data_IF_046430858864
#
_entry.id   IF_046430858864
#
_cell.length_a   1.000
_cell.length_b   1.000
_cell.length_c   1.000
_cell.angle_alpha   90.00
_cell.angle_beta   90.00
_cell.angle_gamma   90.00
#
_symmetry.space_group_name_H-M   'P 1'
#
loop_
_entity.id
_entity.type
_entity.pdbx_description
1 polymer ?
2 polymer ?
3 non-polymer ?
4 non-polymer ?
5 water ?
#
# COMPACT_ATOMS: atom_id res chain seq x y z
N UNK A 4 -13.57 -6.16 -22.22
CA UNK A 4 -14.13 -5.62 -20.98
C UNK A 4 -13.62 -6.38 -19.75
N UNK A 5 -13.57 -5.66 -18.62
CA UNK A 5 -13.02 -6.20 -17.39
C UNK A 5 -13.94 -7.29 -16.80
N UNK A 6 -13.40 -8.25 -16.06
CA UNK A 6 -14.25 -9.26 -15.41
C UNK A 6 -15.16 -8.64 -14.36
N UNK A 7 -16.21 -9.38 -14.03
CA UNK A 7 -17.15 -8.94 -13.01
C UNK A 7 -17.89 -10.13 -12.44
N UNK A 8 -18.54 -9.92 -11.31
CA UNK A 8 -19.30 -10.97 -10.64
C UNK A 8 -20.74 -10.92 -11.10
N UNK A 9 -21.31 -12.11 -11.31
CA UNK A 9 -22.75 -12.23 -11.46
C UNK A 9 -23.40 -11.77 -10.17
N UNK A 10 -24.19 -10.68 -10.19
CA UNK A 10 -24.82 -10.21 -8.94
C UNK A 10 -25.87 -11.18 -8.38
N UNK A 11 -26.28 -12.19 -9.16
CA UNK A 11 -27.22 -13.18 -8.66
C UNK A 11 -26.55 -14.23 -7.79
N UNK A 12 -25.21 -14.23 -7.74
CA UNK A 12 -24.49 -15.17 -6.91
C UNK A 12 -24.91 -14.97 -5.45
N UNK A 13 -25.42 -16.00 -4.80
CA UNK A 13 -25.94 -15.82 -3.43
C UNK A 13 -24.88 -15.32 -2.46
N UNK A 14 -25.24 -14.30 -1.67
CA UNK A 14 -24.34 -13.71 -0.68
C UNK A 14 -24.46 -14.33 0.70
N UNK A 15 -25.40 -15.25 0.89
CA UNK A 15 -25.73 -15.83 2.18
C UNK A 15 -26.03 -17.30 1.95
N UNK A 16 -25.16 -18.17 2.45
CA UNK A 16 -25.29 -19.61 2.24
C UNK A 16 -25.43 -20.29 3.60
N UNK A 17 -26.22 -21.35 3.65
CA UNK A 17 -26.47 -22.09 4.88
C UNK A 17 -26.21 -23.57 4.60
N UNK A 18 -25.27 -24.16 5.33
CA UNK A 18 -25.02 -25.59 5.22
C UNK A 18 -25.38 -26.30 6.52
N UNK A 19 -25.43 -27.63 6.45
CA UNK A 19 -25.76 -28.47 7.59
C UNK A 19 -24.48 -29.02 8.21
N UNK A 20 -24.40 -28.96 9.53
CA UNK A 20 -23.24 -29.52 10.21
C UNK A 20 -23.06 -30.98 9.87
N UNK A 21 -21.81 -31.37 9.62
CA UNK A 21 -21.46 -32.70 9.20
C UNK A 21 -21.59 -32.94 7.71
N UNK A 22 -22.30 -32.08 6.99
CA UNK A 22 -22.48 -32.21 5.55
C UNK A 22 -21.56 -31.26 4.81
N UNK A 23 -21.62 -31.30 3.50
CA UNK A 23 -20.79 -30.45 2.66
C UNK A 23 -21.44 -29.08 2.47
N UNK A 24 -20.62 -28.03 2.56
CA UNK A 24 -21.04 -26.67 2.26
C UNK A 24 -20.58 -26.27 0.86
N UNK A 25 -21.41 -25.52 0.16
CA UNK A 25 -21.16 -25.13 -1.23
C UNK A 25 -21.36 -23.64 -1.38
N UNK A 26 -20.28 -22.93 -1.71
CA UNK A 26 -20.32 -21.49 -1.94
C UNK A 26 -20.08 -21.25 -3.42
N UNK A 27 -21.07 -20.67 -4.09
CA UNK A 27 -20.91 -20.45 -5.52
C UNK A 27 -20.29 -19.08 -5.78
N UNK A 28 -19.76 -18.91 -7.00
CA UNK A 28 -19.17 -17.63 -7.40
C UNK A 28 -19.13 -17.60 -8.93
N UNK A 29 -20.15 -17.01 -9.53
CA UNK A 29 -20.25 -16.93 -10.99
C UNK A 29 -19.53 -15.69 -11.50
N UNK A 30 -18.65 -15.89 -12.48
CA UNK A 30 -17.80 -14.83 -13.01
C UNK A 30 -17.97 -14.76 -14.52
N UNK A 31 -18.05 -13.54 -15.05
CA UNK A 31 -18.10 -13.30 -16.48
C UNK A 31 -16.83 -12.61 -16.94
N UNK A 32 -16.42 -12.93 -18.18
CA UNK A 32 -15.25 -12.32 -18.83
C UNK A 32 -13.99 -12.53 -18.01
N UNK A 33 -13.77 -13.76 -17.56
CA UNK A 33 -12.63 -14.02 -16.69
C UNK A 33 -11.32 -13.80 -17.42
N UNK A 34 -11.26 -14.17 -18.69
CA UNK A 34 -10.08 -14.00 -19.53
C UNK A 34 -8.94 -14.74 -18.83
N UNK A 35 -7.78 -14.14 -18.64
CA UNK A 35 -6.67 -14.82 -18.00
C UNK A 35 -6.50 -14.45 -16.54
N UNK A 36 -7.53 -13.86 -15.93
CA UNK A 36 -7.50 -13.69 -14.48
C UNK A 36 -7.86 -15.02 -13.80
N UNK A 37 -7.64 -15.08 -12.48
CA UNK A 37 -7.99 -16.24 -11.69
C UNK A 37 -9.05 -15.87 -10.67
N UNK A 38 -9.80 -16.88 -10.25
CA UNK A 38 -10.83 -16.74 -9.22
C UNK A 38 -10.37 -17.51 -7.99
N UNK A 39 -10.23 -16.80 -6.87
CA UNK A 39 -9.71 -17.37 -5.64
C UNK A 39 -10.72 -17.22 -4.51
N UNK A 40 -10.69 -18.18 -3.60
CA UNK A 40 -11.49 -18.17 -2.38
C UNK A 40 -10.62 -17.89 -1.16
N UNK A 41 -11.05 -16.94 -0.35
CA UNK A 41 -10.33 -16.53 0.85
C UNK A 41 -11.30 -16.57 2.03
N UNK A 42 -10.82 -17.10 3.16
CA UNK A 42 -11.56 -17.11 4.41
C UNK A 42 -11.18 -15.89 5.24
N UNK A 43 -12.19 -15.11 5.63
CA UNK A 43 -11.93 -13.77 6.16
C UNK A 43 -11.33 -13.78 7.57
N UNK A 44 -11.83 -14.66 8.47
CA UNK A 44 -11.46 -14.54 9.88
C UNK A 44 -9.94 -14.59 10.10
N UNK A 45 -9.20 -15.31 9.27
CA UNK A 45 -7.75 -15.35 9.41
C UNK A 45 -7.04 -14.98 8.11
N UNK A 46 -7.78 -14.47 7.11
CA UNK A 46 -7.29 -14.12 5.79
C UNK A 46 -6.53 -15.30 5.18
N UNK A 47 -7.02 -16.51 5.39
CA UNK A 47 -6.36 -17.71 4.88
C UNK A 47 -6.74 -17.92 3.43
N UNK A 48 -5.73 -17.99 2.55
CA UNK A 48 -5.99 -18.35 1.16
C UNK A 48 -6.40 -19.81 1.09
N UNK A 49 -7.55 -20.07 0.46
CA UNK A 49 -8.08 -21.43 0.38
C UNK A 49 -7.75 -22.06 -0.97
N UNK A 50 -8.21 -21.45 -2.06
CA UNK A 50 -8.02 -21.98 -3.39
C UNK A 50 -7.68 -20.84 -4.35
N UNK A 51 -6.96 -21.19 -5.42
CA UNK A 51 -6.69 -20.27 -6.52
C UNK A 51 -7.07 -21.02 -7.80
N UNK A 52 -8.18 -20.63 -8.41
CA UNK A 52 -8.68 -21.45 -9.49
C UNK A 52 -9.03 -22.83 -8.96
N UNK A 53 -8.67 -23.86 -9.74
CA UNK A 53 -8.80 -25.24 -9.28
C UNK A 53 -7.69 -25.66 -8.33
N UNK A 54 -6.63 -24.87 -8.20
CA UNK A 54 -5.55 -25.22 -7.30
C UNK A 54 -5.98 -25.02 -5.85
N UNK A 55 -5.57 -25.96 -4.99
CA UNK A 55 -5.86 -25.90 -3.56
C UNK A 55 -4.60 -25.48 -2.82
N UNK A 56 -4.69 -24.39 -2.06
CA UNK A 56 -3.60 -23.95 -1.21
C UNK A 56 -3.70 -24.49 0.21
N UNK A 57 -4.87 -24.37 0.85
CA UNK A 57 -4.98 -24.80 2.24
C UNK A 57 -4.64 -26.28 2.39
N UNK A 58 -4.04 -26.63 3.54
CA UNK A 58 -3.76 -28.01 3.92
C UNK A 58 -4.94 -28.68 4.59
N UNK A 59 -6.02 -27.96 4.85
CA UNK A 59 -7.28 -28.53 5.32
C UNK A 59 -7.92 -29.25 4.14
N UNK A 60 -7.78 -30.57 4.11
CA UNK A 60 -8.24 -31.39 2.99
C UNK A 60 -9.74 -31.32 2.76
N UNK A 61 -10.50 -30.67 3.64
CA UNK A 61 -11.94 -30.56 3.44
C UNK A 61 -12.31 -29.61 2.30
N UNK A 62 -11.37 -28.82 1.79
CA UNK A 62 -11.67 -27.76 0.83
C UNK A 62 -11.36 -28.20 -0.60
N UNK A 63 -12.21 -27.76 -1.53
CA UNK A 63 -11.94 -27.92 -2.94
C UNK A 63 -12.75 -26.89 -3.71
N UNK A 64 -12.11 -26.27 -4.70
CA UNK A 64 -12.79 -25.39 -5.63
C UNK A 64 -12.99 -26.12 -6.95
N UNK A 65 -14.19 -25.99 -7.52
CA UNK A 65 -14.51 -26.61 -8.78
C UNK A 65 -14.97 -25.55 -9.77
N UNK A 66 -14.41 -25.60 -10.99
CA UNK A 66 -14.82 -24.73 -12.08
C UNK A 66 -15.98 -25.39 -12.81
N UNK A 67 -17.17 -24.83 -12.67
CA UNK A 67 -18.34 -25.30 -13.42
C UNK A 67 -18.36 -24.56 -14.74
N UNK A 68 -17.85 -25.22 -15.79
CA UNK A 68 -17.67 -24.53 -17.07
C UNK A 68 -18.99 -24.08 -17.65
N UNK A 69 -20.07 -24.86 -17.46
CA UNK A 69 -21.33 -24.53 -18.12
C UNK A 69 -21.93 -23.24 -17.59
N UNK A 70 -21.76 -22.96 -16.29
CA UNK A 70 -22.30 -21.74 -15.69
C UNK A 70 -21.23 -20.73 -15.34
N UNK A 71 -19.96 -21.05 -15.55
CA UNK A 71 -18.84 -20.18 -15.17
C UNK A 71 -18.88 -19.88 -13.67
N UNK A 72 -19.03 -20.95 -12.90
CA UNK A 72 -19.18 -20.90 -11.46
C UNK A 72 -17.94 -21.51 -10.82
N UNK A 73 -17.27 -20.76 -9.97
CA UNK A 73 -16.13 -21.25 -9.21
C UNK A 73 -16.63 -21.59 -7.81
N UNK A 74 -17.07 -22.83 -7.64
CA UNK A 74 -17.74 -23.25 -6.41
C UNK A 74 -16.71 -23.78 -5.41
N UNK A 75 -16.84 -23.33 -4.16
CA UNK A 75 -16.03 -23.84 -3.06
C UNK A 75 -16.85 -24.87 -2.29
N UNK A 76 -16.25 -26.04 -2.07
CA UNK A 76 -16.87 -27.10 -1.30
C UNK A 76 -16.12 -27.28 0.03
N UNK A 77 -16.87 -27.31 1.12
CA UNK A 77 -16.32 -27.55 2.45
C UNK A 77 -17.00 -28.80 3.00
N UNK A 78 -16.25 -29.90 3.02
CA UNK A 78 -16.76 -31.15 3.57
C UNK A 78 -16.72 -31.11 5.09
N UNK A 79 -17.60 -31.90 5.71
CA UNK A 79 -17.70 -32.01 7.16
C UNK A 79 -17.85 -30.64 7.82
N UNK A 80 -18.84 -29.88 7.35
CA UNK A 80 -18.99 -28.51 7.83
C UNK A 80 -19.19 -28.49 9.35
N UNK A 81 -18.53 -27.55 10.00
CA UNK A 81 -18.62 -27.41 11.45
C UNK A 81 -19.02 -25.98 11.77
N UNK A 82 -19.47 -25.77 13.02
CA UNK A 82 -19.88 -24.44 13.45
C UNK A 82 -18.72 -23.45 13.28
N UNK A 83 -17.50 -23.92 13.56
CA UNK A 83 -16.29 -23.12 13.40
C UNK A 83 -16.14 -22.58 11.98
N UNK A 84 -16.66 -23.28 10.97
CA UNK A 84 -16.50 -22.83 9.59
C UNK A 84 -17.37 -21.63 9.26
N UNK A 85 -18.40 -21.34 10.06
CA UNK A 85 -19.29 -20.22 9.79
C UNK A 85 -18.51 -18.90 9.85
N UNK A 86 -19.00 -17.92 9.10
CA UNK A 86 -18.36 -16.63 9.01
C UNK A 86 -18.31 -16.16 7.57
N UNK A 87 -17.38 -15.24 7.30
CA UNK A 87 -17.34 -14.55 6.02
C UNK A 87 -16.25 -15.13 5.12
N UNK A 88 -16.60 -15.28 3.84
CA UNK A 88 -15.69 -15.79 2.84
C UNK A 88 -15.67 -14.83 1.65
N UNK A 89 -14.53 -14.78 0.98
CA UNK A 89 -14.35 -13.88 -0.15
C UNK A 89 -14.01 -14.67 -1.40
N UNK A 90 -14.76 -14.40 -2.46
CA UNK A 90 -14.39 -14.79 -3.81
C UNK A 90 -13.69 -13.60 -4.47
N UNK A 91 -12.54 -13.85 -5.09
CA UNK A 91 -11.65 -12.76 -5.49
C UNK A 91 -11.09 -12.98 -6.88
N UNK A 92 -11.29 -11.99 -7.75
CA UNK A 92 -10.78 -11.99 -9.12
C UNK A 92 -9.45 -11.24 -9.15
N UNK A 93 -8.45 -11.85 -9.79
CA UNK A 93 -7.08 -11.32 -9.81
C UNK A 93 -6.88 -10.16 -10.77
N UNK A 94 -7.86 -9.27 -10.91
CA UNK A 94 -7.60 -8.04 -11.63
C UNK A 94 -6.76 -7.11 -10.76
N UNK A 95 -6.32 -6.00 -11.36
CA UNK A 95 -5.55 -5.02 -10.62
C UNK A 95 -6.25 -3.65 -10.67
N UNK A 96 -6.77 -3.20 -9.52
CA UNK A 96 -6.77 -3.95 -8.26
C UNK A 96 -7.81 -5.07 -8.26
N UNK A 97 -7.76 -5.94 -7.24
CA UNK A 97 -8.62 -7.12 -7.23
C UNK A 97 -10.08 -6.72 -7.10
N UNK A 98 -10.94 -7.55 -7.67
CA UNK A 98 -12.37 -7.54 -7.41
C UNK A 98 -12.69 -8.58 -6.33
N UNK A 99 -13.55 -8.21 -5.40
CA UNK A 99 -13.93 -9.11 -4.32
C UNK A 99 -15.44 -9.23 -4.24
N UNK A 100 -15.91 -10.44 -3.91
CA UNK A 100 -17.32 -10.72 -3.71
C UNK A 100 -17.46 -11.49 -2.40
N UNK A 101 -18.18 -10.89 -1.45
CA UNK A 101 -18.30 -11.42 -0.10
C UNK A 101 -19.47 -12.40 0.00
N UNK A 102 -19.24 -13.52 0.68
CA UNK A 102 -20.26 -14.54 0.88
C UNK A 102 -20.21 -15.00 2.33
N UNK A 103 -21.37 -14.98 2.99
CA UNK A 103 -21.45 -15.45 4.37
C UNK A 103 -21.94 -16.89 4.40
N UNK A 104 -21.25 -17.73 5.16
CA UNK A 104 -21.65 -19.12 5.37
C UNK A 104 -22.27 -19.28 6.76
N UNK A 105 -23.39 -19.99 6.82
CA UNK A 105 -24.02 -20.39 8.07
C UNK A 105 -24.02 -21.92 8.18
N UNK A 106 -23.76 -22.42 9.38
CA UNK A 106 -23.72 -23.85 9.64
C UNK A 106 -24.72 -24.14 10.75
N UNK A 107 -25.81 -24.83 10.42
CA UNK A 107 -26.90 -25.09 11.36
C UNK A 107 -27.22 -26.58 11.38
N UNK A 108 -28.07 -26.94 12.34
CA UNK A 108 -28.51 -28.32 12.51
C UNK A 108 -29.95 -28.44 12.04
N UNK A 109 -30.30 -29.45 11.25
CA UNK A 109 -31.67 -29.56 10.72
C UNK A 109 -32.72 -29.49 11.82
N UNK A 110 -33.77 -28.70 11.55
CA UNK A 110 -34.86 -28.44 12.48
C UNK A 110 -34.35 -27.79 13.76
N UNK B 1 11.15 -36.59 4.83
CA UNK B 1 9.75 -36.21 4.93
C UNK B 1 9.06 -36.90 6.11
N UNK B 2 8.97 -36.17 7.23
CA UNK B 2 8.24 -36.60 8.41
C UNK B 2 7.49 -35.41 8.98
N UNK B 3 6.59 -35.68 9.93
CA UNK B 3 5.59 -34.71 10.38
C UNK B 3 6.16 -33.79 11.45
N UNK B 4 6.70 -32.66 11.01
CA UNK B 4 6.92 -31.51 11.88
C UNK B 4 6.90 -30.26 11.01
N UNK B 5 6.09 -29.28 11.39
CA UNK B 5 5.71 -28.25 10.44
C UNK B 5 6.71 -27.09 10.43
N UNK B 6 6.76 -26.34 9.32
CA UNK B 6 7.70 -25.22 9.24
C UNK B 6 7.39 -24.11 10.23
N UNK B 7 8.38 -23.24 10.45
CA UNK B 7 8.29 -22.18 11.43
C UNK B 7 8.89 -20.91 10.86
N UNK B 8 8.40 -19.77 11.33
CA UNK B 8 9.03 -18.50 11.00
C UNK B 8 10.30 -18.32 11.83
N UNK B 9 11.38 -17.90 11.18
CA UNK B 9 12.65 -17.67 11.86
C UNK B 9 12.74 -16.25 12.41
N UNK B 10 12.25 -15.26 11.67
CA UNK B 10 12.26 -13.89 12.16
C UNK B 10 11.11 -13.13 11.51
N UNK B 11 10.78 -11.99 12.11
CA UNK B 11 9.64 -11.20 11.64
C UNK B 11 9.95 -10.57 10.28
N UNK B 12 8.89 -10.15 9.59
CA UNK B 12 9.04 -9.37 8.37
C UNK B 12 9.42 -7.95 8.75
N UNK B 13 10.50 -7.46 8.15
CA UNK B 13 10.94 -6.09 8.40
C UNK B 13 9.98 -5.10 7.76
N UNK B 14 9.62 -4.06 8.52
CA UNK B 14 8.95 -2.92 7.94
C UNK B 14 9.87 -2.26 6.92
N UNK B 15 9.28 -1.75 5.83
CA UNK B 15 10.03 -1.16 4.74
C UNK B 15 9.47 0.23 4.46
N UNK B 16 10.36 1.19 4.22
CA UNK B 16 9.98 2.55 3.91
C UNK B 16 10.89 3.06 2.80
N UNK B 17 10.29 3.36 1.64
CA UNK B 17 11.03 3.80 0.45
C UNK B 17 10.24 4.90 -0.25
N UNK B 18 10.94 5.66 -1.08
CA UNK B 18 10.35 6.75 -1.82
C UNK B 18 9.70 6.24 -3.11
N UNK B 19 8.73 7.02 -3.60
CA UNK B 19 8.03 6.68 -4.83
C UNK B 19 9.02 6.42 -5.95
N UNK B 20 8.84 5.31 -6.66
CA UNK B 20 9.67 4.98 -7.81
C UNK B 20 10.84 4.08 -7.50
N UNK B 21 11.19 3.92 -6.23
CA UNK B 21 12.22 2.97 -5.83
C UNK B 21 11.58 1.61 -5.55
N UNK B 22 12.44 0.59 -5.46
CA UNK B 22 12.01 -0.80 -5.40
C UNK B 22 11.99 -1.29 -3.95
N UNK B 23 10.95 -2.04 -3.60
CA UNK B 23 10.76 -2.56 -2.26
C UNK B 23 10.78 -4.07 -2.26
N UNK B 24 11.42 -4.66 -1.27
CA UNK B 24 11.46 -6.11 -1.13
C UNK B 24 11.07 -6.49 0.29
N UNK B 25 10.09 -7.36 0.40
CA UNK B 25 9.74 -8.00 1.67
C UNK B 25 10.27 -9.42 1.63
N UNK B 26 10.83 -9.86 2.75
CA UNK B 26 11.42 -11.18 2.87
C UNK B 26 10.76 -11.94 4.01
N UNK B 27 10.40 -13.19 3.75
CA UNK B 27 9.82 -14.08 4.74
C UNK B 27 10.84 -15.17 5.06
N UNK B 28 11.37 -15.17 6.27
CA UNK B 28 12.38 -16.14 6.69
C UNK B 28 11.69 -17.31 7.38
N UNK B 29 11.88 -18.50 6.83
CA UNK B 29 11.24 -19.71 7.35
C UNK B 29 12.32 -20.76 7.60
N UNK B 30 11.89 -21.85 8.24
CA UNK B 30 12.74 -23.01 8.46
C UNK B 30 11.89 -24.26 8.26
N UNK B 31 12.49 -25.27 7.62
CA UNK B 31 11.84 -26.57 7.39
C UNK B 31 10.56 -26.41 6.59
N UNK B 32 10.61 -25.59 5.54
CA UNK B 32 9.42 -25.33 4.74
C UNK B 32 8.89 -26.61 4.10
N UNK B 33 9.78 -27.54 3.73
CA UNK B 33 9.35 -28.77 3.09
C UNK B 33 8.52 -28.51 1.85
N UNK B 34 7.39 -29.19 1.75
CA UNK B 34 6.48 -29.06 0.63
C UNK B 34 5.39 -28.03 0.79
N UNK B 35 5.37 -27.32 1.92
CA UNK B 35 4.46 -26.22 2.10
C UNK B 35 4.90 -25.01 1.26
N UNK B 36 3.96 -24.10 1.00
CA UNK B 36 4.18 -23.00 0.08
C UNK B 36 3.97 -21.65 0.77
N UNK B 37 4.89 -20.73 0.52
CA UNK B 37 4.80 -19.37 1.02
C UNK B 37 3.83 -18.58 0.14
N UNK B 38 2.79 -18.02 0.76
CA UNK B 38 1.85 -17.15 0.07
C UNK B 38 2.06 -15.72 0.49
N UNK B 39 1.76 -14.79 -0.41
CA UNK B 39 1.82 -13.36 -0.12
C UNK B 39 0.50 -12.70 -0.47
N UNK B 40 0.04 -11.79 0.39
CA UNK B 40 -1.11 -10.98 0.01
C UNK B 40 -1.03 -9.63 0.71
N UNK B 41 -1.77 -8.65 0.15
CA UNK B 41 -1.95 -7.34 0.79
C UNK B 41 -2.98 -7.44 1.89
N UNK B 42 -2.60 -7.11 3.12
CA UNK B 42 -3.46 -7.36 4.27
C UNK B 42 -4.74 -6.54 4.21
N UNK B 43 -4.67 -5.29 3.75
CA UNK B 43 -5.82 -4.40 3.82
C UNK B 43 -6.86 -4.74 2.76
N UNK B 44 -6.43 -5.09 1.56
CA UNK B 44 -7.35 -5.42 0.49
C UNK B 44 -7.55 -6.93 0.34
N UNK B 45 -6.75 -7.73 1.02
CA UNK B 45 -6.72 -9.18 0.93
C UNK B 45 -6.29 -9.66 -0.45
N UNK B 46 -5.84 -8.74 -1.31
CA UNK B 46 -5.43 -9.10 -2.67
C UNK B 46 -4.29 -10.11 -2.61
N UNK B 47 -4.50 -11.26 -3.25
CA UNK B 47 -3.46 -12.28 -3.31
C UNK B 47 -2.36 -11.82 -4.26
N UNK B 48 -1.12 -11.88 -3.81
CA UNK B 48 0.01 -11.43 -4.63
C UNK B 48 0.68 -12.60 -5.34
N UNK B 49 0.99 -13.66 -4.61
CA UNK B 49 1.76 -14.76 -5.17
C UNK B 49 1.68 -15.96 -4.23
N UNK B 50 1.83 -17.14 -4.82
CA UNK B 50 2.00 -18.37 -4.07
C UNK B 50 3.18 -19.13 -4.64
N UNK B 51 4.15 -19.43 -3.79
CA UNK B 51 5.38 -20.13 -4.18
C UNK B 51 6.04 -19.27 -5.26
N UNK B 52 6.23 -19.76 -6.48
CA UNK B 52 6.88 -19.01 -7.54
C UNK B 52 5.90 -18.42 -8.53
N UNK B 53 4.59 -18.56 -8.28
CA UNK B 53 3.56 -18.08 -9.19
C UNK B 53 3.05 -16.74 -8.69
N UNK B 54 3.30 -15.69 -9.46
CA UNK B 54 2.68 -14.40 -9.22
C UNK B 54 1.22 -14.50 -9.63
N UNK B 55 0.32 -14.13 -8.72
CA UNK B 55 -1.10 -14.24 -9.00
C UNK B 55 -1.69 -12.89 -9.37
N UNK B 56 -1.23 -11.81 -8.75
CA UNK B 56 -1.73 -10.50 -9.12
C UNK B 56 -1.31 -10.14 -10.54
N UNK B 57 -2.20 -9.45 -11.25
CA UNK B 57 -1.84 -8.92 -12.55
C UNK B 57 -1.13 -7.58 -12.47
N UNK B 58 -0.73 -7.18 -11.27
CA UNK B 58 0.12 -6.02 -11.11
C UNK B 58 1.50 -6.34 -11.69
N UNK B 59 1.90 -5.73 -12.81
CA UNK B 59 3.19 -6.08 -13.40
C UNK B 59 4.38 -5.70 -12.55
N UNK B 60 4.22 -4.80 -11.57
CA UNK B 60 5.31 -4.37 -10.70
C UNK B 60 5.61 -5.34 -9.58
N UNK B 61 4.81 -6.40 -9.40
CA UNK B 61 4.98 -7.34 -8.30
C UNK B 61 5.60 -8.62 -8.84
N UNK B 62 6.67 -9.07 -8.20
CA UNK B 62 7.28 -10.34 -8.56
C UNK B 62 7.76 -11.02 -7.28
N UNK B 63 8.29 -12.24 -7.43
CA UNK B 63 8.78 -13.00 -6.29
C UNK B 63 10.09 -13.67 -6.64
N UNK B 64 10.80 -14.09 -5.59
CA UNK B 64 12.01 -14.88 -5.70
C UNK B 64 12.29 -15.48 -4.34
N UNK B 65 13.22 -16.43 -4.30
CA UNK B 65 13.76 -16.94 -3.05
C UNK B 65 15.26 -17.09 -3.15
N UNK B 66 15.98 -16.59 -2.13
CA UNK B 66 17.42 -16.80 -2.01
C UNK B 66 17.74 -18.27 -1.79
N UNK B 67 17.04 -18.90 -0.85
CA UNK B 67 17.16 -20.34 -0.61
C UNK B 67 15.79 -20.82 -0.11
N UNK B 68 15.72 -22.09 0.32
CA UNK B 68 14.43 -22.61 0.77
C UNK B 68 13.96 -21.98 2.07
N UNK B 69 14.77 -21.16 2.72
CA UNK B 69 14.42 -20.49 3.95
C UNK B 69 14.09 -19.01 3.77
N UNK B 70 14.32 -18.44 2.60
CA UNK B 70 14.31 -16.99 2.42
C UNK B 70 13.46 -16.63 1.20
N UNK B 71 12.20 -16.28 1.44
CA UNK B 71 11.22 -16.04 0.38
C UNK B 71 10.93 -14.55 0.31
N UNK B 72 11.10 -13.98 -0.89
CA UNK B 72 10.99 -12.55 -1.12
C UNK B 72 9.72 -12.21 -1.88
N UNK B 73 9.16 -11.05 -1.55
CA UNK B 73 8.17 -10.39 -2.38
C UNK B 73 8.76 -9.06 -2.85
N UNK B 74 8.76 -8.83 -4.16
CA UNK B 74 9.31 -7.62 -4.74
C UNK B 74 8.19 -6.75 -5.30
N UNK B 75 8.19 -5.47 -4.91
CA UNK B 75 7.29 -4.47 -5.45
C UNK B 75 8.16 -3.44 -6.15
N UNK B 76 8.10 -3.42 -7.47
CA UNK B 76 8.98 -2.56 -8.27
C UNK B 76 8.33 -1.19 -8.44
N UNK B 77 9.16 -0.15 -8.37
CA UNK B 77 8.75 1.25 -8.56
C UNK B 77 7.48 1.56 -7.76
N UNK B 78 7.66 1.56 -6.43
CA UNK B 78 6.54 1.64 -5.52
C UNK B 78 5.70 2.88 -5.79
N UNK B 79 4.41 2.76 -5.49
CA UNK B 79 3.45 3.84 -5.65
C UNK B 79 2.70 4.03 -4.34
N UNK B 80 1.93 5.12 -4.29
CA UNK B 80 1.16 5.42 -3.09
C UNK B 80 0.15 4.34 -2.76
N UNK B 81 -0.43 3.71 -3.80
CA UNK B 81 -1.44 2.67 -3.55
C UNK B 81 -0.81 1.37 -3.08
N UNK B 82 0.51 1.20 -3.21
CA UNK B 82 1.16 0.04 -2.63
C UNK B 82 1.36 0.16 -1.12
N UNK B 83 1.04 1.30 -0.54
CA UNK B 83 1.18 1.48 0.89
C UNK B 83 0.26 0.54 1.65
N UNK B 84 0.77 -0.09 2.68
CA UNK B 84 -0.03 -0.97 3.50
C UNK B 84 0.76 -2.16 4.01
N UNK B 85 0.04 -3.14 4.54
CA UNK B 85 0.65 -4.32 5.12
C UNK B 85 0.66 -5.47 4.13
N UNK B 86 1.76 -6.21 4.12
CA UNK B 86 1.93 -7.35 3.23
C UNK B 86 2.11 -8.61 4.06
N UNK B 87 1.21 -9.57 3.86
CA UNK B 87 1.11 -10.76 4.69
C UNK B 87 1.84 -11.91 4.02
N UNK B 88 2.78 -12.51 4.77
CA UNK B 88 3.39 -13.77 4.40
C UNK B 88 2.62 -14.89 5.10
N UNK B 89 2.33 -15.94 4.36
CA UNK B 89 1.41 -16.97 4.82
C UNK B 89 1.95 -18.34 4.43
N UNK B 90 1.85 -19.30 5.35
CA UNK B 90 2.22 -20.68 5.07
C UNK B 90 0.96 -21.54 5.08
N UNK B 91 0.85 -22.46 4.12
CA UNK B 91 -0.32 -23.34 4.04
C UNK B 91 -0.22 -24.53 4.97
N UNK B 92 0.29 -24.31 6.18
CA UNK B 92 0.23 -25.34 7.21
C UNK B 92 -1.20 -25.43 7.75
N UNK B 93 -1.42 -26.44 8.60
CA UNK B 93 -2.73 -26.65 9.22
C UNK B 93 -2.57 -26.73 10.74
N UNK B 94 -2.96 -25.68 11.45
CA UNK B 94 -3.56 -24.44 10.93
C UNK B 94 -2.54 -23.51 10.27
N UNK B 95 -3.02 -22.51 9.53
CA UNK B 95 -2.14 -21.63 8.77
C UNK B 95 -1.35 -20.74 9.72
N UNK B 96 -0.15 -20.34 9.27
CA UNK B 96 0.68 -19.39 9.99
C UNK B 96 1.02 -18.23 9.07
N UNK B 97 1.08 -17.04 9.65
CA UNK B 97 1.23 -15.83 8.84
C UNK B 97 1.97 -14.77 9.62
N UNK B 98 2.60 -13.86 8.87
CA UNK B 98 3.30 -12.69 9.38
C UNK B 98 3.00 -11.52 8.47
N UNK B 99 3.05 -10.31 9.03
CA UNK B 99 2.79 -9.09 8.27
C UNK B 99 3.94 -8.12 8.43
N UNK B 100 4.40 -7.57 7.30
CA UNK B 100 5.29 -6.42 7.30
C UNK B 100 4.62 -5.25 6.62
N UNK B 101 5.06 -4.02 6.88
CA UNK B 101 4.38 -2.84 6.39
C UNK B 101 5.29 -2.00 5.51
N UNK B 102 4.69 -1.43 4.46
CA UNK B 102 5.38 -0.59 3.49
C UNK B 102 4.89 0.84 3.64
N UNK B 103 5.80 1.77 3.88
CA UNK B 103 5.50 3.19 3.92
C UNK B 103 6.05 3.84 2.66
N UNK B 104 5.23 4.66 2.00
CA UNK B 104 5.58 5.29 0.74
C UNK B 104 5.75 6.78 0.99
N UNK B 105 7.00 7.25 0.96
CA UNK B 105 7.32 8.65 1.17
C UNK B 105 7.55 9.33 -0.18
N UNK B 106 7.33 10.65 -0.23
CA UNK B 106 7.46 11.42 -1.46
C UNK B 106 8.42 12.58 -1.18
N UNK B 107 9.48 12.73 -1.97
CA UNK B 107 10.40 13.87 -1.77
C UNK B 107 9.71 15.20 -2.05
N UNK B 108 10.18 16.28 -1.44
CA UNK B 108 9.51 17.57 -1.66
C UNK B 108 9.53 17.98 -3.12
N UNK B 109 8.53 18.75 -3.49
CA UNK B 109 8.37 19.24 -4.86
C UNK B 109 7.46 20.47 -4.82
N UNK B 110 7.91 21.54 -5.45
CA UNK B 110 7.17 22.80 -5.37
C UNK B 110 5.88 22.73 -6.18
N UNK B 111 4.89 23.51 -5.76
CA UNK B 111 3.67 23.76 -6.51
C UNK B 111 3.85 25.07 -7.25
N UNK B 112 4.00 25.01 -8.58
CA UNK B 112 4.26 26.21 -9.37
C UNK B 112 3.13 27.23 -9.26
N UNK B 113 1.92 26.80 -8.89
CA UNK B 113 0.78 27.71 -8.89
C UNK B 113 0.90 28.78 -7.81
N UNK B 114 1.46 28.42 -6.65
CA UNK B 114 1.55 29.35 -5.52
C UNK B 114 2.98 29.41 -4.99
N UNK B 115 3.93 29.59 -5.90
CA UNK B 115 5.31 29.91 -5.56
C UNK B 115 5.68 31.23 -6.22
N UNK B 116 6.31 32.11 -5.45
CA UNK B 116 6.51 33.49 -5.89
C UNK B 116 7.49 33.58 -7.06
N UNK B 117 7.24 34.53 -7.95
CA UNK B 117 8.17 34.90 -9.00
C UNK B 117 8.96 36.13 -8.56
N UNK B 118 9.93 36.53 -9.39
CA UNK B 118 10.71 37.73 -9.10
C UNK B 118 9.82 38.97 -9.17
N UNK B 119 9.98 39.86 -8.20
CA UNK B 119 9.07 40.97 -8.00
C UNK B 119 9.85 42.26 -7.73
N UNK B 120 9.34 43.35 -8.28
CA UNK B 120 9.91 44.69 -8.14
C UNK B 120 8.87 45.54 -7.46
N UNK B 121 9.20 46.08 -6.28
CA UNK B 121 8.22 46.77 -5.45
C UNK B 121 8.78 48.09 -4.94
N UNK B 122 7.94 49.10 -4.72
CA UNK B 122 8.43 50.35 -4.13
C UNK B 122 8.93 50.15 -2.69
N UNK B 123 9.87 51.01 -2.34
CA UNK B 123 10.39 51.05 -0.97
C UNK B 123 9.27 51.31 0.03
N UNK B 124 9.37 50.69 1.20
CA UNK B 124 8.38 50.85 2.24
C UNK B 124 7.13 50.01 2.08
N UNK B 125 7.08 49.14 1.10
CA UNK B 125 5.88 48.36 0.84
C UNK B 125 5.96 47.02 1.56
N UNK B 126 4.86 46.30 1.51
CA UNK B 126 4.80 44.97 2.11
C UNK B 126 4.67 43.93 1.01
N UNK B 127 5.33 42.80 1.22
CA UNK B 127 5.50 41.78 0.21
C UNK B 127 5.28 40.43 0.88
N UNK B 128 4.55 39.55 0.21
CA UNK B 128 4.41 38.17 0.61
C UNK B 128 5.21 37.31 -0.34
N UNK B 129 6.23 36.64 0.16
CA UNK B 129 6.97 35.66 -0.60
C UNK B 129 6.49 34.27 -0.16
N UNK B 130 5.97 33.50 -1.13
CA UNK B 130 5.34 32.21 -0.85
C UNK B 130 6.02 31.10 -1.62
N UNK B 131 6.25 29.97 -0.95
CA UNK B 131 6.72 28.72 -1.58
C UNK B 131 5.91 27.58 -0.98
N UNK B 132 4.87 27.15 -1.67
CA UNK B 132 4.07 26.00 -1.25
C UNK B 132 4.70 24.72 -1.80
N UNK B 133 4.76 23.69 -0.97
CA UNK B 133 5.41 22.43 -1.35
C UNK B 133 4.53 21.25 -0.98
N UNK B 134 4.71 20.16 -1.73
CA UNK B 134 4.00 18.91 -1.48
C UNK B 134 5.01 17.79 -1.26
N UNK B 135 4.62 16.81 -0.45
CA UNK B 135 5.45 15.66 -0.20
C UNK B 135 5.06 14.97 1.08
N UNK B 136 5.55 13.75 1.24
CA UNK B 136 5.31 12.99 2.45
C UNK B 136 6.62 12.45 3.03
N UNK B 137 6.89 12.72 4.31
CA UNK B 137 6.10 13.57 5.22
C UNK B 137 6.04 15.03 4.77
N UNK B 138 5.12 15.80 5.35
CA UNK B 138 4.87 17.15 4.86
C UNK B 138 6.15 17.98 4.91
N UNK B 139 6.54 18.63 3.81
CA UNK B 139 7.80 19.39 3.82
C UNK B 139 7.68 20.67 4.61
N UNK B 140 8.79 21.05 5.24
CA UNK B 140 8.92 22.34 5.88
C UNK B 140 9.75 23.23 4.95
N UNK B 141 9.35 24.50 4.86
CA UNK B 141 9.98 25.49 3.98
C UNK B 141 10.84 26.40 4.83
N UNK B 142 12.06 26.64 4.36
CA UNK B 142 13.02 27.51 5.04
C UNK B 142 13.46 28.60 4.08
N UNK B 143 13.45 29.84 4.56
CA UNK B 143 13.88 31.00 3.79
C UNK B 143 15.25 31.47 4.23
N UNK B 144 16.09 31.83 3.27
CA UNK B 144 17.43 32.34 3.55
C UNK B 144 17.77 33.39 2.50
N UNK B 145 18.49 34.43 2.93
CA UNK B 145 19.13 35.31 1.95
C UNK B 145 20.29 34.58 1.31
N UNK B 146 20.38 34.64 -0.02
CA UNK B 146 21.43 33.94 -0.75
C UNK B 146 22.82 34.43 -0.37
N UNK B 147 22.95 35.70 0.00
CA UNK B 147 24.24 36.28 0.35
C UNK B 147 24.62 36.06 1.81
N UNK B 148 23.82 35.28 2.56
CA UNK B 148 24.10 35.02 3.94
C UNK B 148 23.67 36.09 4.93
N UNK B 149 23.21 37.25 4.45
CA UNK B 149 22.74 38.27 5.38
C UNK B 149 21.46 37.81 6.07
N UNK B 150 21.08 38.55 7.11
CA UNK B 150 19.88 38.17 7.87
C UNK B 150 18.62 38.69 7.19
N UNK B 151 17.56 37.90 7.31
CA UNK B 151 16.23 38.35 6.94
C UNK B 151 15.73 39.28 8.03
N UNK B 152 15.08 40.37 7.63
CA UNK B 152 14.58 41.37 8.57
C UNK B 152 13.09 41.15 8.72
N UNK B 153 12.67 40.71 9.90
CA UNK B 153 11.24 40.56 10.23
C UNK B 153 10.81 41.71 11.12
N UNK B 154 9.72 42.38 10.74
CA UNK B 154 9.22 43.53 11.47
C UNK B 154 7.78 43.28 11.92
N UNK B 155 7.39 43.98 12.96
CA UNK B 155 6.00 44.04 13.39
C UNK B 155 5.43 45.42 13.04
N UNK B 156 4.13 45.57 13.29
CA UNK B 156 3.49 46.86 13.10
C UNK B 156 3.91 47.89 14.14
N UNK B 157 4.40 47.44 15.29
CA UNK B 157 4.61 48.31 16.44
C UNK B 157 6.06 48.77 16.56
N UNK B 158 6.88 48.57 15.54
CA UNK B 158 8.19 49.18 15.47
C UNK B 158 9.37 48.38 15.97
N UNK B 159 9.36 47.05 15.82
CA UNK B 159 10.48 46.22 16.24
C UNK B 159 10.87 45.29 15.10
N UNK B 160 12.18 45.12 14.91
CA UNK B 160 12.68 44.28 13.83
C UNK B 160 13.50 43.14 14.41
N UNK B 161 13.36 41.96 13.81
CA UNK B 161 14.05 40.75 14.23
C UNK B 161 14.92 40.27 13.07
N UNK B 162 16.19 40.01 13.36
CA UNK B 162 17.18 39.63 12.34
C UNK B 162 17.50 38.16 12.50
N UNK B 163 17.01 37.34 11.57
CA UNK B 163 17.27 35.92 11.60
C UNK B 163 17.97 35.48 10.33
N UNK B 164 18.99 34.63 10.42
CA UNK B 164 19.59 34.07 9.20
C UNK B 164 18.65 33.16 8.44
N UNK B 165 17.63 32.59 9.09
CA UNK B 165 16.65 31.78 8.38
C UNK B 165 15.28 31.99 9.01
N UNK B 166 14.24 31.76 8.20
CA UNK B 166 12.85 31.84 8.64
C UNK B 166 12.11 30.59 8.18
N UNK B 167 11.43 29.93 9.11
CA UNK B 167 10.71 28.70 8.84
C UNK B 167 9.24 29.05 8.57
N UNK B 168 8.76 28.70 7.40
CA UNK B 168 7.36 28.91 7.05
C UNK B 168 7.19 29.03 5.55
N UNK B 169 5.99 28.67 5.10
CA UNK B 169 5.71 28.70 3.67
C UNK B 169 5.60 30.13 3.14
N UNK B 170 5.18 31.08 3.97
CA UNK B 170 4.99 32.46 3.55
C UNK B 170 5.95 33.34 4.35
N UNK B 171 6.80 34.07 3.65
CA UNK B 171 7.69 35.05 4.25
C UNK B 171 7.07 36.43 4.07
N UNK B 172 6.63 37.02 5.16
CA UNK B 172 5.95 38.32 5.13
C UNK B 172 6.95 39.41 5.47
N UNK B 173 7.28 40.24 4.48
CA UNK B 173 8.18 41.37 4.66
C UNK B 173 7.36 42.64 4.57
N UNK B 174 7.51 43.53 5.55
CA UNK B 174 6.74 44.76 5.62
C UNK B 174 7.68 45.95 5.76
N UNK B 175 7.20 47.12 5.30
CA UNK B 175 7.92 48.39 5.38
C UNK B 175 9.38 48.20 4.96
N UNK B 176 9.57 47.66 3.76
CA UNK B 176 10.87 47.16 3.38
C UNK B 176 11.80 48.31 2.99
N UNK B 177 13.06 48.17 3.33
CA UNK B 177 14.10 49.12 2.96
C UNK B 177 14.92 48.54 1.81
N UNK B 178 15.68 49.42 1.15
CA UNK B 178 16.62 49.00 0.11
C UNK B 178 17.57 47.93 0.62
N UNK B 179 17.97 48.00 1.89
CA UNK B 179 18.84 46.98 2.47
C UNK B 179 18.25 45.58 2.37
N UNK B 180 16.94 45.44 2.17
CA UNK B 180 16.38 44.10 2.13
C UNK B 180 16.31 43.53 0.73
N UNK B 181 16.55 44.32 -0.31
CA UNK B 181 16.58 43.78 -1.65
C UNK B 181 17.66 42.71 -1.78
N UNK B 182 17.48 41.82 -2.74
CA UNK B 182 18.42 40.76 -2.95
C UNK B 182 17.72 39.47 -3.32
N UNK B 183 18.49 38.40 -3.29
CA UNK B 183 18.04 37.08 -3.70
C UNK B 183 17.61 36.29 -2.46
N UNK B 184 16.35 35.85 -2.44
CA UNK B 184 15.83 35.02 -1.36
C UNK B 184 15.67 33.59 -1.86
N UNK B 185 16.08 32.64 -1.01
CA UNK B 185 15.97 31.22 -1.30
C UNK B 185 14.97 30.57 -0.35
N UNK B 186 14.00 29.86 -0.91
CA UNK B 186 13.13 29.00 -0.11
C UNK B 186 13.52 27.55 -0.39
N UNK B 187 13.70 26.77 0.67
CA UNK B 187 14.08 25.38 0.54
C UNK B 187 13.01 24.52 1.20
N UNK B 188 12.43 23.61 0.43
CA UNK B 188 11.45 22.68 0.96
C UNK B 188 12.14 21.36 1.24
N UNK B 189 12.01 20.87 2.47
CA UNK B 189 12.73 19.67 2.88
C UNK B 189 11.84 18.84 3.80
N UNK B 190 11.96 17.51 3.68
CA UNK B 190 11.23 16.63 4.59
C UNK B 190 12.02 15.37 4.94
N UNK B 191 13.34 15.40 4.86
CA UNK B 191 14.16 14.22 5.06
C UNK B 191 14.21 13.26 3.89
N UNK B 192 13.43 13.50 2.84
CA UNK B 192 13.37 12.61 1.70
C UNK B 192 14.05 13.28 0.52
N UNK B 193 15.30 12.92 0.21
CA UNK B 193 16.07 13.54 -0.87
C UNK B 193 15.42 13.34 -2.25
N UNK B 194 15.65 14.27 -3.19
CA UNK B 194 16.40 15.51 -2.93
C UNK B 194 15.52 16.65 -2.42
N UNK B 195 16.14 17.57 -1.69
CA UNK B 195 15.47 18.81 -1.34
C UNK B 195 15.32 19.70 -2.56
N UNK B 196 14.33 20.59 -2.52
CA UNK B 196 14.02 21.47 -3.63
C UNK B 196 14.16 22.91 -3.15
N UNK B 197 14.69 23.77 -4.02
CA UNK B 197 15.00 25.14 -3.68
C UNK B 197 14.66 26.03 -4.86
N UNK B 198 14.05 27.18 -4.58
CA UNK B 198 13.76 28.18 -5.58
C UNK B 198 14.39 29.51 -5.20
N UNK B 199 14.80 30.25 -6.22
CA UNK B 199 15.49 31.52 -6.08
C UNK B 199 14.52 32.63 -6.48
N UNK B 200 14.30 33.59 -5.60
CA UNK B 200 13.34 34.67 -5.82
C UNK B 200 14.08 35.99 -5.63
N UNK B 201 14.07 36.83 -6.66
CA UNK B 201 14.75 38.10 -6.61
C UNK B 201 13.77 39.19 -6.17
N UNK B 202 14.13 39.91 -5.10
CA UNK B 202 13.33 41.01 -4.57
C UNK B 202 14.03 42.31 -4.92
N UNK B 203 13.40 43.13 -5.75
CA UNK B 203 13.93 44.41 -6.20
C UNK B 203 13.12 45.54 -5.58
N UNK B 204 13.81 46.49 -4.95
CA UNK B 204 13.17 47.56 -4.20
C UNK B 204 13.64 48.90 -4.74
N UNK B 205 12.73 49.68 -5.30
CA UNK B 205 13.08 50.97 -5.91
C UNK B 205 12.54 52.17 -5.13
#
# INVERSE_FOLDING_TARGET
SRWMEPYFDPSTPRNVTALMGKSAYLSCRVRNLANKTVSWIRHRDIHILTVGSYTYTSDQRFQATHHQDTEDWTLQIKWAQKRDAGMYECQISTQPVRSYFVRLNVVVPH
SRAFQPEFVESISNVSVAVGRDATFTCHVRHLGGYRVGWLKADTKAIQAIHENVITHNPRVTVSHLDQNTWNLHIKAVSEEDRGGYMCQLNTDPMKSQIGFLDVVIPPDFISEDTSSDVIVPEGSSVRLTCRARGYPEPIVTWRREDGNEIVLKDNVGTKTLAPSFRGEVLKLSKISRNEMGSYLCIASNGVPPSVSKRISLSIHH
#
